data_IF_606825463038
#
_entry.id   IF_606825463038
#
_cell.length_a   1.000
_cell.length_b   1.000
_cell.length_c   1.000
_cell.angle_alpha   90.00
_cell.angle_beta   90.00
_cell.angle_gamma   90.00
#
_symmetry.space_group_name_H-M   'P 1'
#
loop_
_entity.id
_entity.type
_entity.pdbx_description
1 polymer ?
#
# COMPACT_ATOMS: atom_id res chain seq x y z
N UNK A 1 -16.65 11.34 15.14
CA UNK A 1 -16.96 9.84 15.48
C UNK A 1 -16.42 9.06 14.24
N UNK A 2 -15.56 8.77 14.34
CA UNK A 2 -15.01 7.53 13.29
C UNK A 2 -15.58 6.29 14.12
N UNK A 3 -16.57 5.83 12.86
CA UNK A 3 -16.85 4.54 13.30
C UNK A 3 -15.60 3.07 13.04
N UNK A 4 -15.90 2.41 14.03
CA UNK A 4 -14.76 1.19 13.85
C UNK A 4 -14.41 0.91 12.70
N UNK A 5 -15.62 0.63 12.07
CA UNK A 5 -16.00 -0.18 10.94
C UNK A 5 -15.21 0.60 9.48
N UNK A 6 -14.87 1.80 9.35
CA UNK A 6 -14.10 2.48 8.31
C UNK A 6 -12.38 1.94 8.35
N UNK A 7 -11.97 1.50 9.71
CA UNK A 7 -10.43 1.07 9.62
C UNK A 7 -10.23 -0.22 8.92
N UNK A 8 -11.61 -0.88 8.87
CA UNK A 8 -11.26 -2.66 8.35
C UNK A 8 -11.98 -2.71 7.37
N UNK A 9 -11.93 -1.48 6.31
CA UNK A 9 -12.69 -1.90 5.01
C UNK A 9 -11.15 -2.16 4.18
N UNK A 10 -11.78 -2.88 2.74
CA UNK A 10 -10.76 -3.48 1.89
C UNK A 10 -10.22 -2.32 1.28
N UNK A 11 -8.82 -2.65 1.44
CA UNK A 11 -7.07 -1.39 0.90
C UNK A 11 -7.08 -1.63 0.01
N UNK A 12 -8.11 -0.57 -0.88
CA UNK A 12 -8.43 -0.27 -2.47
C UNK A 12 -7.66 1.03 -3.09
N UNK A 13 -6.39 1.78 -2.71
CA UNK A 13 -5.90 2.78 -3.19
C UNK A 13 -6.31 3.08 -4.59
N UNK A 14 -6.19 4.59 -4.90
CA UNK A 14 -6.90 4.88 -6.00
C UNK A 14 -5.46 5.24 -6.87
N UNK A 15 -5.30 4.38 -8.47
CA UNK A 15 -4.01 4.64 -8.88
C UNK A 15 -3.61 6.14 -9.15
N UNK A 16 -2.43 6.54 -8.91
CA UNK A 16 -1.92 8.11 -9.22
C UNK A 16 -0.60 7.90 -9.66
N UNK A 17 -0.62 8.93 -10.40
CA UNK A 17 0.72 9.01 -11.51
C UNK A 17 1.77 10.19 -10.13
N UNK A 18 2.01 9.59 -9.37
CA UNK A 18 3.17 10.37 -8.36
C UNK A 18 4.41 11.35 -9.41
N UNK A 19 4.95 12.38 -9.61
CA UNK A 19 5.80 13.12 -10.28
C UNK A 19 6.18 14.01 -9.17
N UNK A 20 5.74 14.68 -8.37
CA UNK A 20 6.32 16.00 -6.96
C UNK A 20 7.88 15.18 -6.78
N UNK A 21 8.10 16.43 -5.92
CA UNK A 21 9.15 15.78 -5.13
C UNK A 21 9.51 15.01 -3.57
N UNK A 22 9.04 13.67 -3.97
CA UNK A 22 8.92 12.37 -3.50
C UNK A 22 7.75 12.56 -2.41
N UNK A 23 6.89 11.51 -2.10
CA UNK A 23 7.44 10.32 -2.38
C UNK A 23 6.56 9.69 -3.73
N UNK A 24 7.06 9.05 -4.55
CA UNK A 24 6.74 8.75 -6.01
C UNK A 24 6.40 7.10 -6.14
N UNK A 25 5.76 6.55 -7.28
CA UNK A 25 5.04 5.32 -7.57
C UNK A 25 6.01 4.30 -7.62
N UNK A 26 6.32 3.33 -6.81
CA UNK A 26 6.88 2.31 -6.54
C UNK A 26 6.93 1.55 -7.64
N UNK A 27 7.63 1.05 -8.24
CA UNK A 27 7.69 -0.34 -9.25
C UNK A 27 7.50 -1.67 -8.73
N UNK A 28 6.46 -2.41 -9.60
CA UNK A 28 5.72 -3.70 -9.34
C UNK A 28 6.13 -4.53 -9.02
N UNK A 29 7.91 -4.56 -9.25
CA UNK A 29 8.42 -5.87 -8.24
C UNK A 29 8.48 -5.78 -7.16
N UNK A 30 8.88 -4.45 -6.11
CA UNK A 30 8.75 -3.76 -4.82
C UNK A 30 7.71 -4.31 -4.06
N UNK A 31 6.05 -4.04 -4.62
CA UNK A 31 5.11 -4.23 -4.18
C UNK A 31 4.95 -5.58 -3.84
N UNK A 32 5.57 -7.08 -5.17
CA UNK A 32 5.65 -8.32 -5.48
C UNK A 32 6.51 -8.61 -3.79
N UNK A 33 7.82 -8.23 -3.99
CA UNK A 33 9.01 -8.75 -2.90
C UNK A 33 8.00 -8.14 -1.78
N UNK A 34 7.75 -7.33 -1.17
CA UNK A 34 7.13 -7.06 0.34
C UNK A 34 5.78 -7.67 0.60
N UNK A 35 5.16 -8.16 -0.65
CA UNK A 35 4.16 -8.96 -0.12
C UNK A 35 4.68 -10.88 -0.15
N UNK A 36 5.60 -10.77 -0.14
CA UNK A 36 6.09 -12.02 0.45
C UNK A 36 5.85 -12.47 1.55
N UNK A 37 5.82 -13.90 2.05
CA UNK A 37 5.71 -14.25 3.28
C UNK A 37 7.08 -13.94 4.33
N UNK A 38 7.13 -14.04 5.26
CA UNK A 38 8.15 -13.42 6.37
C UNK A 38 8.78 -15.01 6.72
N UNK A 39 10.14 -15.15 6.54
CA UNK A 39 10.92 -16.03 6.93
C UNK A 39 10.97 -16.14 8.50
N UNK A 40 10.95 -17.73 9.47
CA UNK A 40 11.25 -17.79 10.86
C UNK A 40 10.24 -17.09 11.57
N UNK A 41 9.20 -17.34 11.24
CA UNK A 41 7.72 -16.64 12.58
C UNK A 41 7.38 -17.94 13.82
#
# INVERSE_FOLDING_TARGET
>A
MTTQNELFEALNPPQRLLMGPGPINAYPRVHQAISQALIGQ
#
